data_IF_005165473655
#
_entry.id   IF_005165473655
#
_cell.length_a   1.000
_cell.length_b   1.000
_cell.length_c   1.000
_cell.angle_alpha   90.00
_cell.angle_beta   90.00
_cell.angle_gamma   90.00
#
_symmetry.space_group_name_H-M   'P 1'
#
loop_
_entity.id
_entity.type
_entity.pdbx_description
1 polymer ?
#
# COMPACT_ATOMS: atom_id res chain seq x y z
N UNK A 1 31.00 -66.36 -10.40
CA UNK A 1 29.67 -65.95 -10.22
C UNK A 1 29.46 -64.87 -9.46
N UNK A 2 29.26 -63.82 -9.60
CA UNK A 2 29.27 -62.27 -9.51
C UNK A 2 29.05 -61.87 -7.90
N UNK A 3 30.28 -60.88 -8.30
CA UNK A 3 30.65 -59.71 -7.38
C UNK A 3 28.91 -58.75 -7.74
N UNK A 4 28.41 -58.31 -6.64
CA UNK A 4 27.57 -57.10 -6.99
C UNK A 4 28.44 -55.82 -6.20
N UNK A 5 28.46 -54.97 -7.25
CA UNK A 5 28.94 -53.49 -7.40
C UNK A 5 27.75 -53.10 -6.67
N UNK A 6 28.12 -52.48 -5.47
CA UNK A 6 27.21 -51.53 -4.89
C UNK A 6 27.44 -49.94 -5.83
N UNK A 7 26.73 -49.30 -6.65
CA UNK A 7 26.60 -48.19 -6.91
C UNK A 7 26.24 -47.41 -6.01
N UNK A 8 27.19 -46.71 -5.35
CA UNK A 8 26.75 -45.17 -4.39
C UNK A 8 26.92 -44.28 -5.72
N UNK A 9 25.44 -44.12 -6.41
CA UNK A 9 24.85 -43.33 -6.48
C UNK A 9 24.72 -42.07 -5.87
N UNK A 10 25.99 -41.14 -5.61
CA UNK A 10 26.48 -40.14 -5.38
C UNK A 10 25.55 -38.89 -6.09
N UNK A 11 24.12 -38.60 -5.88
CA UNK A 11 22.65 -38.10 -5.78
C UNK A 11 23.94 -36.60 -5.57
N UNK A 12 25.34 -35.56 -6.48
CA UNK A 12 25.22 -34.44 -5.48
C UNK A 12 24.12 -33.94 -6.53
N UNK A 13 22.78 -33.43 -5.54
CA UNK A 13 21.99 -32.52 -5.66
C UNK A 13 22.45 -31.30 -5.67
N UNK A 14 22.51 -30.01 -6.33
CA UNK A 14 23.26 -28.44 -6.18
C UNK A 14 22.19 -28.53 -4.99
N UNK A 15 22.75 -28.51 -3.97
CA UNK A 15 22.12 -28.35 -2.50
C UNK A 15 22.47 -26.47 -2.32
N UNK A 16 22.45 -25.88 -3.83
CA UNK A 16 22.74 -24.19 -3.52
C UNK A 16 22.20 -23.63 -4.80
N UNK A 17 21.35 -23.84 -5.69
CA UNK A 17 20.45 -23.55 -6.41
C UNK A 17 19.17 -22.83 -5.80
N UNK A 18 18.47 -23.07 -4.56
CA UNK A 18 17.10 -22.59 -4.64
C UNK A 18 16.98 -22.11 -3.41
N UNK A 19 18.00 -21.33 -3.07
CA UNK A 19 17.84 -19.98 -1.75
C UNK A 19 18.59 -18.87 -2.08
N UNK A 20 18.66 -18.31 -3.39
CA UNK A 20 19.18 -17.33 -3.33
C UNK A 20 18.75 -16.25 -4.78
N UNK A 21 17.38 -16.46 -5.26
CA UNK A 21 16.76 -15.22 -5.65
C UNK A 21 15.96 -14.48 -4.06
N UNK A 22 16.46 -14.60 -3.26
CA UNK A 22 16.21 -14.20 -1.92
C UNK A 22 16.87 -12.50 -1.98
N UNK A 23 16.01 -11.58 -1.69
CA UNK A 23 16.21 -10.27 -1.17
C UNK A 23 17.26 -9.18 -1.85
N UNK A 24 18.39 -9.82 -2.29
CA UNK A 24 19.22 -9.16 -2.83
C UNK A 24 20.05 -9.07 -4.20
N UNK A 25 19.51 -10.38 -4.92
CA UNK A 25 19.90 -10.45 -6.34
C UNK A 25 18.14 -10.85 -7.07
N UNK A 26 17.85 -9.72 -7.16
CA UNK A 26 16.53 -9.85 -7.98
C UNK A 26 17.37 -9.90 -9.60
N UNK A 27 17.00 -10.84 -10.65
CA UNK A 27 17.54 -10.92 -11.82
C UNK A 27 16.94 -9.57 -12.63
N UNK A 28 16.31 -9.12 -11.94
CA UNK A 28 15.64 -8.31 -13.16
C UNK A 28 16.00 -6.20 -12.72
N UNK A 29 15.65 -6.31 -11.41
CA UNK A 29 15.53 -5.27 -10.33
C UNK A 29 17.22 -4.97 -9.84
N UNK A 30 18.07 -4.09 -10.78
CA UNK A 30 19.34 -4.23 -10.03
C UNK A 30 19.88 -2.91 -9.06
N UNK A 31 18.70 -2.66 -8.51
CA UNK A 31 18.97 -1.10 -7.60
C UNK A 31 19.53 -1.29 -6.16
N UNK A 32 20.87 -1.24 -5.72
CA UNK A 32 21.52 -1.79 -4.66
C UNK A 32 21.14 -0.72 -3.31
N UNK A 33 19.84 0.59 -3.64
CA UNK A 33 19.44 1.48 -2.76
C UNK A 33 17.59 1.01 -2.92
N UNK A 34 17.01 1.05 -1.77
CA UNK A 34 15.60 1.12 -1.80
C UNK A 34 15.07 2.53 -2.29
N UNK A 35 15.40 3.63 -2.01
CA UNK A 35 15.20 4.33 -2.95
C UNK A 35 15.31 4.07 -4.20
N UNK A 36 16.68 3.75 -4.80
CA UNK A 36 16.87 3.59 -6.32
C UNK A 36 15.79 2.60 -6.88
N UNK A 37 15.66 1.32 -5.84
CA UNK A 37 14.51 0.12 -6.46
C UNK A 37 12.82 1.30 -6.81
N UNK A 38 12.62 1.93 -5.99
CA UNK A 38 11.72 2.60 -5.96
C UNK A 38 11.37 3.59 -7.56
N UNK A 39 12.42 4.15 -7.98
CA UNK A 39 12.26 5.11 -8.71
C UNK A 39 12.64 4.21 -10.25
N UNK A 40 13.92 2.62 -9.85
CA UNK A 40 13.81 2.43 -11.28
C UNK A 40 12.36 1.55 -11.59
N UNK A 41 11.35 0.72 -10.38
CA UNK A 41 10.09 -0.07 -10.52
C UNK A 41 8.98 1.44 -11.25
N UNK A 42 9.16 2.31 -10.72
CA UNK A 42 7.95 3.50 -11.07
C UNK A 42 8.47 3.94 -12.47
N UNK A 43 9.73 4.28 -12.78
CA UNK A 43 9.82 4.93 -14.34
C UNK A 43 9.48 3.96 -15.14
N UNK A 44 9.79 2.65 -15.34
CA UNK A 44 9.40 1.27 -15.57
C UNK A 44 7.97 1.47 -15.84
N UNK A 45 7.20 1.40 -15.18
CA UNK A 45 5.56 2.12 -15.35
C UNK A 45 5.05 2.72 -15.91
N UNK A 46 6.01 4.00 -15.59
CA UNK A 46 5.55 5.21 -16.35
C UNK A 46 5.66 5.30 -17.91
N UNK A 47 6.87 4.67 -18.58
CA UNK A 47 6.86 4.00 -20.09
C UNK A 47 5.52 3.25 -20.29
N UNK A 48 5.45 2.85 -19.52
CA UNK A 48 4.55 1.47 -20.17
C UNK A 48 2.62 2.76 -20.35
N UNK A 49 2.54 3.23 -19.17
CA UNK A 49 1.60 3.92 -19.16
C UNK A 49 1.77 4.98 -20.01
N UNK A 50 2.97 5.66 -20.48
CA UNK A 50 2.87 6.59 -21.77
C UNK A 50 2.42 6.00 -22.83
N UNK A 51 2.04 4.82 -23.25
CA UNK A 51 1.19 4.38 -23.93
C UNK A 51 -0.20 3.56 -23.96
N UNK A 52 -0.83 3.18 -22.30
CA UNK A 52 -1.80 3.67 -21.95
C UNK A 52 -2.81 4.46 -21.35
N UNK A 53 -2.73 5.54 -21.49
CA UNK A 53 -3.55 6.88 -20.88
C UNK A 53 -4.28 7.16 -21.79
N UNK A 54 -5.15 7.33 -21.40
CA UNK A 54 -6.48 7.96 -22.58
C UNK A 54 -6.05 9.38 -23.03
N UNK A 55 -6.75 9.30 -24.22
CA UNK A 55 -6.68 11.04 -24.54
C UNK A 55 -7.11 12.15 -23.41
N UNK A 56 -8.18 11.71 -22.66
CA UNK A 56 -8.88 12.50 -21.63
C UNK A 56 -8.23 12.29 -20.44
N UNK A 57 -7.51 11.74 -20.07
CA UNK A 57 -6.20 11.82 -18.83
C UNK A 57 -6.52 11.18 -18.12
N UNK A 58 -7.37 9.75 -18.56
CA UNK A 58 -7.33 8.67 -17.55
C UNK A 58 -6.12 8.07 -17.84
N UNK A 59 -5.65 7.05 -16.52
CA UNK A 59 -4.79 5.98 -16.73
C UNK A 59 -5.38 4.40 -17.04
N UNK A 60 -5.04 3.80 -17.82
CA UNK A 60 -5.45 2.47 -17.80
C UNK A 60 -4.79 1.11 -17.64
N UNK A 61 -5.50 0.13 -16.48
CA UNK A 61 -4.38 -1.05 -16.50
C UNK A 61 -4.61 -2.12 -17.65
N UNK A 62 -5.02 -1.60 -18.56
CA UNK A 62 -4.27 -2.45 -19.86
C UNK A 62 -5.25 -1.62 -21.01
N UNK A 63 -4.56 -2.31 -22.18
CA UNK A 63 -5.31 -1.94 -23.59
C UNK A 63 -6.49 -2.69 -23.39
N UNK A 64 -8.18 -1.68 -24.01
CA UNK A 64 -9.20 -1.94 -23.66
C UNK A 64 -9.27 -2.64 -25.10
N UNK A 65 -9.66 -4.40 -25.61
CA UNK A 65 -10.19 -4.67 -26.32
C UNK A 65 -11.47 -4.84 -26.93
N UNK A 66 -12.23 -3.55 -26.42
CA UNK A 66 -13.51 -3.32 -26.84
C UNK A 66 -13.94 -2.13 -26.72
N UNK A 67 -14.93 -1.48 -26.91
CA UNK A 67 -15.64 -0.15 -26.68
C UNK A 67 -16.54 -0.50 -25.54
N UNK A 68 -16.88 -1.36 -24.69
CA UNK A 68 -17.66 -1.84 -23.85
C UNK A 68 -16.72 -2.02 -22.64
N UNK A 69 -15.41 -2.77 -22.87
CA UNK A 69 -13.63 -2.89 -22.29
C UNK A 69 -13.32 -1.03 -21.75
N UNK A 70 -13.44 -0.14 -22.12
CA UNK A 70 -12.82 1.04 -21.74
C UNK A 70 -13.69 0.99 -20.35
N UNK A 71 -14.76 0.60 -20.31
CA UNK A 71 -15.50 0.58 -19.13
C UNK A 71 -14.33 -0.21 -17.74
N UNK A 72 -14.34 -1.17 -18.27
CA UNK A 72 -13.70 -2.16 -17.40
C UNK A 72 -11.96 -2.46 -16.94
N UNK A 73 -11.23 -1.30 -17.57
CA UNK A 73 -10.12 -0.92 -18.14
C UNK A 73 -9.82 0.23 -16.93
N UNK A 74 -10.67 0.67 -16.68
CA UNK A 74 -10.69 1.77 -15.86
C UNK A 74 -11.23 1.72 -14.36
N UNK A 75 -10.46 2.42 -13.10
CA UNK A 75 -11.15 2.75 -12.07
C UNK A 75 -10.27 4.09 -11.32
N UNK A 76 -11.45 4.63 -10.72
CA UNK A 76 -11.08 5.99 -9.78
C UNK A 76 -9.49 6.05 -9.18
N UNK A 77 -9.38 4.30 -8.24
CA UNK A 77 -8.44 4.58 -7.60
C UNK A 77 -6.95 4.22 -8.47
N UNK A 78 -7.38 3.88 -9.72
CA UNK A 78 -6.30 4.11 -10.57
C UNK A 78 -5.58 5.15 -10.91
N UNK A 79 -6.34 6.09 -10.53
CA UNK A 79 -5.45 7.98 -10.67
C UNK A 79 -4.73 7.91 -9.84
N UNK A 80 -4.51 7.27 -8.75
CA UNK A 80 -3.35 7.48 -7.81
C UNK A 80 -1.89 7.38 -8.16
N UNK A 81 -2.37 7.03 -9.59
CA UNK A 81 -0.83 6.72 -10.60
C UNK A 81 -0.32 8.40 -11.16
N UNK A 82 -1.39 9.62 -10.59
CA UNK A 82 -0.76 10.65 -10.99
C UNK A 82 0.51 11.38 -10.18
N UNK A 83 0.47 10.40 -8.59
CA UNK A 83 1.66 10.56 -8.11
C UNK A 83 3.00 10.41 -8.54
N UNK A 84 2.80 8.95 -9.27
CA UNK A 84 4.06 8.67 -9.79
C UNK A 84 4.97 9.54 -10.90
N UNK A 85 3.75 9.55 -11.84
CA UNK A 85 4.22 10.98 -13.12
C UNK A 85 4.63 12.34 -12.38
N UNK A 86 4.19 12.75 -11.36
CA UNK A 86 4.27 13.99 -10.68
C UNK A 86 5.85 14.16 -10.19
N UNK A 87 6.00 12.48 -8.84
CA UNK A 87 7.42 12.38 -8.61
C UNK A 87 8.75 12.52 -9.58
N UNK A 88 8.19 11.25 -10.70
CA UNK A 88 9.10 11.12 -11.53
C UNK A 88 9.89 12.51 -12.49
N UNK A 89 8.83 13.23 -12.46
CA UNK A 89 8.95 14.79 -13.11
C UNK A 89 9.52 15.61 -11.96
N UNK A 90 9.48 15.28 -10.95
CA UNK A 90 9.71 16.58 -9.88
C UNK A 90 10.89 16.19 -8.86
N UNK A 91 11.67 14.71 -8.79
CA UNK A 91 12.50 14.69 -8.00
C UNK A 91 13.65 14.32 -9.14
N UNK A 92 14.96 14.97 -8.54
CA UNK A 92 16.09 14.62 -9.03
C UNK A 92 16.14 13.53 -8.33
N UNK A 93 16.76 12.31 -8.58
CA UNK A 93 17.34 11.54 -7.84
C UNK A 93 18.83 10.65 -9.07
N UNK A 94 19.51 10.10 -8.72
CA UNK A 94 20.30 9.36 -9.92
C UNK A 94 19.95 8.17 -10.31
N UNK A 95 18.97 7.23 -9.64
CA UNK A 95 17.97 6.18 -10.66
C UNK A 95 16.40 6.97 -11.09
N UNK A 96 16.55 8.27 -11.25
CA UNK A 96 15.35 9.09 -11.86
C UNK A 96 15.83 9.54 -13.42
N UNK A 97 15.63 8.29 -13.98
CA UNK A 97 16.22 9.24 -15.52
C UNK A 97 15.06 10.23 -16.46
N UNK A 98 13.68 10.21 -15.60
CA UNK A 98 12.77 11.00 -15.91
C UNK A 98 12.33 12.60 -14.69
N UNK A 99 13.21 12.89 -14.35
CA UNK A 99 13.52 14.17 -13.59
C UNK A 99 13.68 15.41 -14.79
N UNK A 100 12.77 16.17 -14.87
CA UNK A 100 12.21 17.29 -15.66
C UNK A 100 11.68 16.90 -17.51
N UNK A 101 11.30 15.58 -17.47
CA UNK A 101 11.27 15.14 -18.41
C UNK A 101 9.68 15.78 -18.69
N UNK A 102 9.00 16.41 -19.80
CA UNK A 102 8.23 16.70 -20.59
C UNK A 102 6.84 16.01 -20.56
N UNK A 103 6.98 14.90 -21.29
CA UNK A 103 6.17 14.34 -21.54
C UNK A 103 5.39 13.68 -20.32
N UNK A 104 6.39 13.54 -19.16
CA UNK A 104 5.86 12.35 -17.77
C UNK A 104 5.28 14.04 -17.06
N UNK A 105 5.66 15.17 -16.97
CA UNK A 105 4.81 16.21 -17.03
C UNK A 105 3.63 16.42 -17.25
N UNK A 106 3.34 16.53 -18.96
CA UNK A 106 2.05 16.36 -19.95
C UNK A 106 1.05 15.32 -19.39
N UNK A 107 1.64 13.98 -18.93
CA UNK A 107 1.11 12.88 -18.55
C UNK A 107 0.42 13.11 -16.99
N UNK A 108 0.92 13.98 -16.21
CA UNK A 108 0.66 14.39 -15.12
C UNK A 108 -0.64 15.42 -15.13
N UNK A 109 -0.22 16.39 -15.91
CA UNK A 109 -0.98 17.58 -16.74
C UNK A 109 -2.59 16.78 -16.67
N UNK A 110 -2.74 16.32 -18.05
CA UNK A 110 -3.71 15.08 -18.28
C UNK A 110 -4.73 15.04 -17.44
N UNK A 111 -4.12 14.07 -16.25
CA UNK A 111 -4.66 13.25 -15.11
C UNK A 111 -5.41 13.86 -13.96
N UNK A 112 -4.74 15.33 -13.92
CA UNK A 112 -5.23 16.73 -12.94
C UNK A 112 -6.06 17.15 -13.79
N UNK A 113 -6.13 17.74 -14.70
CA UNK A 113 -7.47 18.16 -15.66
C UNK A 113 -8.52 16.84 -15.37
N UNK A 114 -8.15 15.54 -16.08
CA UNK A 114 -9.50 14.72 -16.22
C UNK A 114 -10.00 14.78 -14.25
N UNK A 115 -9.34 14.84 -13.45
CA UNK A 115 -9.33 14.74 -12.12
C UNK A 115 -10.41 16.02 -11.47
N UNK A 116 -10.01 17.01 -11.88
CA UNK A 116 -10.54 18.28 -12.01
C UNK A 116 -11.78 18.41 -12.56
N UNK A 117 -12.07 17.87 -13.38
CA UNK A 117 -13.39 17.31 -14.59
C UNK A 117 -14.01 16.51 -13.78
N UNK A 118 -13.84 15.69 -12.50
CA UNK A 118 -14.74 14.86 -12.16
C UNK A 118 -15.60 15.55 -10.74
N UNK A 119 -14.96 16.80 -10.88
CA UNK A 119 -15.36 17.27 -8.98
C UNK A 119 -16.82 18.15 -9.97
N UNK A 120 -17.85 17.84 -9.32
CA UNK A 120 -18.91 18.69 -9.56
C UNK A 120 -18.92 20.12 -8.54
N UNK A 121 -19.81 21.00 -9.18
CA UNK A 121 -19.96 22.58 -8.18
C UNK A 121 -20.31 22.13 -6.82
N UNK A 122 -20.87 21.13 -6.52
CA UNK A 122 -21.00 20.99 -5.30
C UNK A 122 -19.67 20.05 -4.28
N UNK A 123 -18.79 19.79 -4.94
CA UNK A 123 -17.78 18.71 -4.51
C UNK A 123 -17.84 17.39 -4.80
N UNK A 124 -19.09 17.09 -5.02
CA UNK A 124 -18.91 15.81 -5.29
C UNK A 124 -18.41 15.05 -6.31
N UNK A 125 -17.47 14.07 -6.19
CA UNK A 125 -16.63 13.38 -7.06
C UNK A 125 -17.27 12.46 -8.00
N UNK A 126 -17.60 12.82 -8.97
CA UNK A 126 -18.52 11.89 -10.25
C UNK A 126 -17.79 11.42 -11.60
N UNK A 127 -16.66 10.80 -11.58
CA UNK A 127 -15.86 10.29 -12.67
C UNK A 127 -17.03 9.53 -13.80
N UNK A 128 -16.69 10.14 -14.65
CA UNK A 128 -17.66 9.60 -16.10
C UNK A 128 -16.76 9.03 -16.95
N UNK A 129 -16.82 8.03 -17.87
CA UNK A 129 -16.50 7.39 -18.88
C UNK A 129 -17.19 7.09 -20.29
N UNK A 130 -16.54 7.86 -21.08
CA UNK A 130 -17.84 8.13 -22.44
C UNK A 130 -19.00 8.61 -22.20
N UNK A 131 -19.02 10.01 -21.15
CA UNK A 131 -20.01 10.60 -20.35
C UNK A 131 -21.26 9.87 -19.67
N UNK A 132 -20.88 8.65 -19.46
CA UNK A 132 -21.86 7.53 -18.46
C UNK A 132 -20.94 7.90 -17.04
N UNK A 133 -21.56 8.03 -15.68
CA UNK A 133 -21.03 8.23 -14.27
C UNK A 133 -20.69 7.28 -14.20
N UNK A 134 -19.63 6.78 -13.38
CA UNK A 134 -19.52 5.63 -12.55
C UNK A 134 -19.07 6.03 -11.07
N UNK A 135 -18.93 5.12 -10.38
CA UNK A 135 -19.36 5.28 -8.79
C UNK A 135 -17.52 5.14 -8.51
N UNK A 136 -17.62 6.65 -7.71
CA UNK A 136 -16.35 7.07 -6.99
C UNK A 136 -15.82 6.02 -5.93
N UNK A 137 -16.12 4.80 -5.55
CA UNK A 137 -15.46 3.72 -4.63
C UNK A 137 -13.95 4.46 -4.43
N UNK A 138 -14.01 4.44 -3.15
CA UNK A 138 -12.50 5.23 -2.15
C UNK A 138 -11.78 5.83 -3.12
N UNK A 139 -12.36 7.28 -4.05
CA UNK A 139 -11.72 8.35 -4.32
C UNK A 139 -10.95 9.15 -3.78
N UNK A 140 -11.26 9.18 -2.06
CA UNK A 140 -10.58 10.12 -1.39
C UNK A 140 -8.78 10.03 -1.46
N UNK A 141 -8.55 8.77 -2.04
CA UNK A 141 -7.53 8.20 -1.95
C UNK A 141 -6.88 8.67 -3.05
N UNK A 142 -7.33 8.94 -4.08
CA UNK A 142 -6.95 9.58 -5.66
C UNK A 142 -7.00 11.46 -5.04
N UNK A 143 -8.03 11.49 -4.32
CA UNK A 143 -7.58 12.81 -4.02
C UNK A 143 -5.95 13.29 -3.41
N UNK A 144 -5.91 12.42 -2.74
CA UNK A 144 -4.82 12.27 -1.76
C UNK A 144 -3.54 12.55 -2.89
N UNK A 145 -3.49 11.58 -3.54
CA UNK A 145 -2.53 11.60 -4.74
C UNK A 145 -2.29 12.68 -5.31
N UNK A 146 -3.43 13.17 -5.76
CA UNK A 146 -3.30 14.21 -6.65
C UNK A 146 -3.09 15.37 -5.76
N UNK A 147 -3.69 16.09 -4.60
CA UNK A 147 -3.01 16.66 -3.94
C UNK A 147 -1.59 16.66 -3.39
N UNK A 148 -0.58 15.72 -3.39
CA UNK A 148 0.63 15.60 -3.69
C UNK A 148 1.51 15.72 -4.94
N UNK A 149 0.51 15.21 -6.00
CA UNK A 149 0.60 15.89 -7.24
C UNK A 149 0.74 17.72 -7.13
N UNK A 150 0.08 18.00 -6.88
CA UNK A 150 -0.30 19.31 -7.17
C UNK A 150 0.87 19.64 -5.95
N UNK A 151 1.01 19.78 -5.10
CA UNK A 151 2.33 19.99 -3.80
C UNK A 151 3.60 20.00 -4.98
N UNK A 152 3.63 18.91 -5.80
CA UNK A 152 5.19 18.72 -6.20
C UNK A 152 5.54 19.56 -7.67
N UNK A 153 4.32 19.82 -8.28
CA UNK A 153 4.50 20.38 -9.65
C UNK A 153 3.76 22.16 -9.39
N UNK A 154 2.91 22.48 -8.57
CA UNK A 154 2.41 23.72 -8.09
C UNK A 154 3.53 25.12 -9.38
N UNK A 155 4.93 24.79 -9.11
CA UNK A 155 5.62 25.83 -10.01
C UNK A 155 5.58 25.68 -11.61
N UNK A 156 4.79 24.49 -11.81
CA UNK A 156 5.37 24.26 -13.20
C UNK A 156 3.72 24.14 -14.07
N UNK A 157 2.60 24.50 -13.02
CA UNK A 157 1.46 24.20 -13.69
C UNK A 157 1.29 26.06 -13.79
N UNK A 158 0.97 26.08 -15.10
CA UNK A 158 0.49 27.29 -15.86
C UNK A 158 -1.00 28.18 -14.79
N UNK A 159 -1.16 29.55 -14.62
CA UNK A 159 -2.29 30.16 -13.54
C UNK A 159 -3.66 29.29 -13.68
N UNK A 160 -3.99 28.97 -15.09
CA UNK A 160 -5.42 28.44 -15.29
C UNK A 160 -5.70 26.91 -15.13
N UNK A 161 -4.60 26.31 -15.20
CA UNK A 161 -4.48 24.94 -14.64
C UNK A 161 -4.17 25.00 -13.29
N UNK A 162 -3.48 25.67 -12.39
CA UNK A 162 -3.21 25.80 -11.20
C UNK A 162 -4.44 26.20 -10.72
N UNK A 163 -5.47 27.51 -10.98
CA UNK A 163 -6.18 27.55 -10.02
C UNK A 163 -7.58 26.59 -10.36
N UNK A 164 -7.67 26.09 -11.73
CA UNK A 164 -8.75 24.67 -11.88
C UNK A 164 -8.88 23.47 -10.77
N UNK A 165 -7.14 23.38 -10.58
CA UNK A 165 -7.07 22.20 -9.35
C UNK A 165 -7.23 22.26 -7.96
N UNK A 166 -6.88 23.48 -7.83
CA UNK A 166 -6.41 24.40 -5.92
C UNK A 166 -8.61 24.28 -6.32
N UNK A 167 -9.34 24.78 -7.20
CA UNK A 167 -10.43 25.50 -7.01
C UNK A 167 -11.35 23.73 -6.74
N UNK A 168 -11.00 23.01 -7.69
CA UNK A 168 -11.68 21.57 -7.45
C UNK A 168 -11.44 20.53 -6.26
N UNK A 169 -10.08 20.81 -5.97
CA UNK A 169 -9.72 19.93 -4.63
C UNK A 169 -10.20 20.41 -3.26
N UNK A 170 -10.07 22.02 -3.74
CA UNK A 170 -11.07 22.27 -2.64
C UNK A 170 -12.45 22.12 -2.66
N UNK A 171 -13.13 22.28 -2.73
CA UNK A 171 -14.21 21.58 -3.03
C UNK A 171 -14.89 20.52 -2.98
N UNK A 172 -13.93 19.50 -3.29
CA UNK A 172 -13.51 18.04 -3.05
C UNK A 172 -13.40 17.75 -1.38
N UNK A 173 -12.70 18.41 -1.03
CA UNK A 173 -11.88 18.04 0.61
C UNK A 173 -13.23 18.82 1.48
N UNK A 174 -13.89 19.80 0.96
CA UNK A 174 -15.06 20.98 1.91
C UNK A 174 -16.24 19.36 1.95
N UNK A 175 -16.96 18.75 0.52
CA UNK A 175 -17.52 17.77 1.09
C UNK A 175 -17.14 16.48 1.17
N UNK A 176 -16.16 16.07 1.62
CA UNK A 176 -15.44 15.08 2.22
C UNK A 176 -15.27 15.45 3.86
N UNK A 177 -14.54 16.65 3.95
CA UNK A 177 -15.00 16.88 5.48
C UNK A 177 -16.25 17.00 6.17
N UNK A 178 -17.39 17.87 5.34
CA UNK A 178 -18.59 17.69 5.52
C UNK A 178 -19.54 16.26 5.85
N UNK A 179 -18.88 15.86 4.49
CA UNK A 179 -19.88 13.92 4.88
C UNK A 179 -19.33 12.89 5.62
N UNK A 180 -18.23 12.83 5.24
CA UNK A 180 -17.18 11.47 5.74
C UNK A 180 -16.41 11.85 6.98
N UNK A 181 -15.83 13.20 7.20
CA UNK A 181 -14.82 13.17 8.69
C UNK A 181 -15.99 13.82 9.60
N UNK A 182 -16.32 15.04 9.71
CA UNK A 182 -16.82 15.80 10.86
C UNK A 182 -17.91 14.99 11.58
N UNK A 183 -18.63 14.47 10.79
CA UNK A 183 -19.78 13.50 11.26
C UNK A 183 -19.41 12.39 12.14
N UNK A 184 -17.85 11.75 12.19
CA UNK A 184 -17.49 10.84 12.96
C UNK A 184 -16.07 10.82 14.00
N UNK A 185 -15.48 12.43 13.56
CA UNK A 185 -14.60 12.22 14.08
C UNK A 185 -14.84 12.11 15.59
N UNK A 186 -15.70 12.68 16.32
CA UNK A 186 -16.46 12.53 17.97
C UNK A 186 -17.01 10.65 18.48
N UNK A 187 -16.88 10.11 17.31
CA UNK A 187 -17.17 8.78 17.39
C UNK A 187 -16.47 7.91 18.80
N UNK A 188 -16.98 7.46 19.52
CA UNK A 188 -16.14 6.91 20.75
C UNK A 188 -14.87 5.96 20.63
N UNK A 189 -14.74 5.65 19.51
CA UNK A 189 -13.65 4.52 18.91
C UNK A 189 -13.76 4.88 17.82
N UNK A 190 -12.56 4.23 16.96
CA UNK A 190 -12.49 4.15 15.25
C UNK A 190 -12.28 3.01 15.02
N UNK A 191 -13.25 2.06 15.36
CA UNK A 191 -13.54 1.14 14.97
C UNK A 191 -15.05 0.86 13.82
N UNK A 192 -14.96 -0.43 12.80
CA UNK A 192 -15.87 -0.59 12.37
C UNK A 192 -17.32 -0.70 13.12
N UNK A 193 -17.75 -0.87 14.22
CA UNK A 193 -19.02 -0.81 15.04
C UNK A 193 -19.35 0.58 15.39
N UNK A 194 -18.44 1.66 15.41
CA UNK A 194 -18.76 2.59 15.60
C UNK A 194 -18.71 3.63 14.25
N UNK A 195 -17.85 3.14 13.34
CA UNK A 195 -17.56 4.22 12.03
C UNK A 195 -18.76 3.55 11.03
N UNK A 196 -19.58 2.62 11.13
CA UNK A 196 -20.14 1.80 9.77
C UNK A 196 -18.98 0.96 8.90
N UNK A 197 -18.08 1.35 8.77
CA UNK A 197 -16.97 0.95 7.85
C UNK A 197 -15.28 0.85 8.80
N UNK A 198 -14.27 -0.03 7.44
CA UNK A 198 -13.25 0.19 8.23
C UNK A 198 -12.30 1.32 8.59
N UNK A 199 -11.42 0.88 10.10
CA UNK A 199 -10.72 1.89 10.48
C UNK A 199 -9.69 2.53 9.34
N UNK A 200 -9.39 2.03 8.25
CA UNK A 200 -8.39 2.26 7.04
C UNK A 200 -9.44 3.69 6.66
N UNK A 201 -10.82 3.48 6.12
CA UNK A 201 -11.71 4.25 5.82
C UNK A 201 -11.11 6.22 6.64
N UNK A 202 -11.44 5.92 7.87
CA UNK A 202 -11.51 6.73 8.39
C UNK A 202 -10.20 7.53 8.70
N UNK A 203 -9.00 6.75 9.07
CA UNK A 203 -7.60 7.51 8.82
C UNK A 203 -6.93 7.86 7.47
N UNK A 204 -7.56 7.43 6.39
CA UNK A 204 -7.21 7.59 5.19
C UNK A 204 -8.16 8.98 4.58
N UNK A 205 -9.26 8.95 5.06
CA UNK A 205 -9.88 10.59 4.67
C UNK A 205 -9.63 11.64 5.80
N UNK A 206 -9.48 11.58 6.81
CA UNK A 206 -8.51 12.23 7.77
C UNK A 206 -7.43 12.40 7.61
N UNK A 207 -6.48 11.82 7.36
CA UNK A 207 -5.23 12.33 6.39
C UNK A 207 -5.38 12.98 4.80
N UNK A 208 -6.26 12.62 4.21
CA UNK A 208 -6.34 13.44 2.90
C UNK A 208 -7.02 14.73 3.09
N UNK A 209 -7.99 14.84 4.47
CA UNK A 209 -8.01 16.05 4.41
C UNK A 209 -7.01 16.98 4.74
N UNK A 210 -6.55 16.73 6.12
CA UNK A 210 -5.79 17.00 6.33
C UNK A 210 -4.52 17.63 5.73
N UNK A 211 -3.66 16.83 4.93
CA UNK A 211 -3.15 16.75 3.86
C UNK A 211 -3.43 18.20 2.89
N UNK A 212 -5.08 18.14 2.06
CA UNK A 212 -5.51 18.89 1.24
C UNK A 212 -5.47 20.43 1.76
N UNK A 213 -5.75 20.44 3.05
CA UNK A 213 -6.10 21.89 4.31
C UNK A 213 -4.20 21.98 4.41
N UNK A 214 -3.24 21.44 4.42
CA UNK A 214 -1.78 21.92 4.00
C UNK A 214 -1.15 22.24 3.29
N UNK A 215 -1.74 21.85 1.80
CA UNK A 215 -1.27 22.02 0.61
C UNK A 215 -2.08 23.56 0.38
N UNK A 216 -3.48 23.50 0.49
CA UNK A 216 -4.49 24.21 -0.49
C UNK A 216 -4.44 25.80 0.69
N UNK A 217 -3.36 25.67 1.71
CA UNK A 217 -3.04 26.44 2.87
C UNK A 217 -4.56 26.42 3.88
N UNK A 218 -5.20 25.76 4.28
CA UNK A 218 -6.59 26.15 5.05
C UNK A 218 -6.37 25.54 6.37
N UNK A 219 -6.05 26.46 6.94
CA UNK A 219 -6.02 25.79 8.51
C UNK A 219 -6.99 24.96 9.37
N UNK A 220 -7.59 25.91 9.06
CA UNK A 220 -9.68 25.24 9.75
C UNK A 220 -9.48 23.28 9.54
N UNK A 221 -9.08 23.27 8.67
CA UNK A 221 -8.60 21.67 8.16
C UNK A 221 -7.65 20.85 9.09
N UNK A 222 -6.75 21.82 8.93
CA UNK A 222 -5.89 20.94 9.61
C UNK A 222 -5.96 20.98 11.11
N UNK A 223 -6.76 22.02 12.00
CA UNK A 223 -6.90 22.00 13.02
C UNK A 223 -7.73 21.33 13.59
N UNK A 224 -8.76 21.24 12.47
CA UNK A 224 -10.13 19.83 12.76
C UNK A 224 -9.61 18.39 12.89
N UNK A 225 -8.77 18.02 11.25
CA UNK A 225 -8.39 17.10 11.81
C UNK A 225 -7.09 15.85 11.99
N UNK A 226 -6.29 17.07 12.63
CA UNK A 226 -5.38 16.58 13.23
C UNK A 226 -5.54 16.14 14.87
N UNK A 227 -5.83 16.58 15.67
CA UNK A 227 -6.62 15.99 16.87
C UNK A 227 -7.42 14.50 16.77
N UNK A 228 -8.03 14.56 15.50
CA UNK A 228 -8.38 12.78 15.24
C UNK A 228 -7.62 12.16 14.88
N UNK A 229 -6.67 12.16 13.88
CA UNK A 229 -5.07 11.34 13.44
C UNK A 229 -4.73 11.27 14.95
N UNK A 230 -4.57 12.32 15.63
CA UNK A 230 -3.75 11.87 16.98
C UNK A 230 -4.23 10.70 17.66
N UNK A 231 -5.76 11.06 17.79
CA UNK A 231 -6.47 9.62 18.47
C UNK A 231 -6.43 8.62 17.71
N UNK A 232 -6.59 8.62 16.45
CA UNK A 232 -6.53 7.32 15.37
C UNK A 232 -5.46 6.54 15.59
N UNK A 233 -4.18 7.41 15.72
CA UNK A 233 -3.08 6.52 16.00
C UNK A 233 -2.99 6.10 17.10
N UNK A 234 -3.51 6.42 18.36
CA UNK A 234 -3.44 5.62 19.51
C UNK A 234 -4.69 5.01 19.64
N UNK A 235 -4.94 4.55 19.03
CA UNK A 235 -5.84 3.05 18.68
C UNK A 235 -5.77 2.07 18.46
N UNK A 236 -3.77 1.94 18.13
CA UNK A 236 -3.14 1.04 17.57
C UNK A 236 -2.89 0.16 18.99
N UNK A 237 -3.21 -1.10 18.87
CA UNK A 237 -3.04 -2.41 19.37
C UNK A 237 -1.44 -2.62 20.24
N UNK A 238 -1.52 -3.60 21.18
CA UNK A 238 0.10 -3.51 21.58
C UNK A 238 0.63 -4.46 20.28
N UNK A 239 -0.13 -5.55 20.16
CA UNK A 239 -0.03 -6.38 19.33
C UNK A 239 0.71 -5.57 17.62
N UNK A 240 0.29 -4.15 17.73
CA UNK A 240 0.97 -3.36 16.75
C UNK A 240 0.22 -3.32 15.25
N UNK A 241 -1.30 -4.09 15.30
CA UNK A 241 -2.70 -3.37 14.59
C UNK A 241 -3.27 -2.79 15.36
N UNK A 242 -4.28 -2.36 14.01
CA UNK A 242 -5.61 -1.22 14.51
C UNK A 242 -6.80 -2.18 14.54
N UNK A 243 -7.70 -2.71 15.11
CA UNK A 243 -8.31 -3.70 14.95
C UNK A 243 -10.34 -2.89 14.33
N UNK A 244 -10.24 -3.76 12.72
CA UNK A 244 -11.55 -3.63 12.58
C UNK A 244 -12.65 -3.73 13.28
N UNK A 245 -12.82 -5.16 13.34
CA UNK A 245 -13.88 -5.79 15.01
C UNK A 245 -12.97 -5.82 16.10
N UNK A 246 -12.52 -7.64 15.43
CA UNK A 246 -12.11 -8.31 17.12
C UNK A 246 -10.83 -9.43 16.57
N UNK A 247 -9.88 -8.19 16.12
CA UNK A 247 -8.45 -8.76 15.68
C UNK A 247 -8.17 -7.65 14.75
N UNK A 248 -7.19 -8.36 13.86
CA UNK A 248 -6.36 -7.92 13.09
C UNK A 248 -6.83 -7.96 11.92
N UNK A 249 -6.35 -7.52 10.47
CA UNK A 249 -7.43 -7.03 9.48
C UNK A 249 -5.61 -6.84 8.37
N UNK A 250 -5.22 -8.10 8.02
CA UNK A 250 -3.25 -7.80 7.40
C UNK A 250 -2.96 -6.59 6.38
N UNK A 251 -4.08 -6.85 5.14
CA UNK A 251 -3.94 -5.89 4.14
C UNK A 251 -4.01 -4.54 4.55
N UNK A 252 -5.52 -4.42 5.34
CA UNK A 252 -5.76 -3.36 5.51
C UNK A 252 -5.23 -2.34 6.59
N UNK A 253 -4.58 -3.53 7.14
CA UNK A 253 -3.22 -2.62 8.76
C UNK A 253 -2.19 -2.14 7.92
N UNK A 254 -1.77 -2.24 6.54
CA UNK A 254 -0.91 -1.47 5.73
C UNK A 254 -1.49 0.08 5.82
N UNK A 255 -2.69 0.20 5.29
CA UNK A 255 -2.84 1.50 4.72
C UNK A 255 -3.31 2.39 6.37
N UNK A 256 -3.40 1.95 7.67
CA UNK A 256 -3.76 2.70 9.03
C UNK A 256 -1.79 2.99 9.42
N UNK A 257 -1.30 1.77 8.66
CA UNK A 257 0.05 2.01 8.73
C UNK A 257 0.62 3.19 8.30
N UNK A 258 0.07 3.65 6.82
CA UNK A 258 0.39 4.67 6.20
C UNK A 258 -0.43 5.85 6.88
N UNK A 259 -0.87 6.16 7.71
CA UNK A 259 -2.04 6.87 8.29
C UNK A 259 -0.50 7.65 9.58
N UNK A 260 -0.27 6.62 9.83
CA UNK A 260 0.59 7.17 11.30
C UNK A 260 2.22 7.39 10.34
N UNK A 261 2.35 6.69 9.14
CA UNK A 261 3.68 7.32 8.79
C UNK A 261 3.63 8.71 8.35
N UNK A 262 2.24 8.97 7.71
CA UNK A 262 2.36 10.65 6.84
C UNK A 262 1.91 11.51 8.44
N UNK A 263 1.27 11.16 9.20
CA UNK A 263 1.21 11.75 10.91
C UNK A 263 2.38 12.37 10.75
N UNK A 264 2.88 11.35 11.51
CA UNK A 264 4.50 11.41 12.11
C UNK A 264 5.60 12.51 10.92
N UNK A 265 5.54 12.23 9.79
CA UNK A 265 6.18 13.09 8.62
C UNK A 265 6.02 14.56 8.76
N UNK A 266 4.64 15.09 9.09
CA UNK A 266 4.12 16.87 9.29
C UNK A 266 3.86 16.90 10.69
N UNK A 267 3.98 15.80 11.69
CA UNK A 267 3.85 16.15 12.90
C UNK A 267 4.87 16.43 13.98
N UNK A 268 5.75 15.63 13.77
CA UNK A 268 6.82 14.96 14.79
C UNK A 268 6.23 14.22 15.97
N UNK A 269 5.07 13.91 16.50
CA UNK A 269 4.39 13.42 17.13
C UNK A 269 4.77 11.48 17.52
N UNK A 270 5.71 11.69 18.86
CA UNK A 270 6.34 10.43 19.04
C UNK A 270 5.10 9.14 19.51
N UNK A 271 3.50 9.80 19.42
CA UNK A 271 2.36 8.58 19.34
C UNK A 271 2.70 7.98 18.16
N UNK A 272 2.63 8.62 17.53
CA UNK A 272 3.01 8.17 16.05
C UNK A 272 4.29 7.34 15.63
N UNK A 273 5.40 7.72 15.79
CA UNK A 273 6.97 6.53 15.75
C UNK A 273 6.35 5.58 16.83
N UNK A 274 5.85 5.55 17.65
CA UNK A 274 5.52 4.40 18.54
C UNK A 274 4.75 3.60 17.92
N UNK A 275 3.67 4.13 16.93
CA UNK A 275 2.52 3.23 16.46
C UNK A 275 2.85 2.61 15.24
N UNK A 276 3.86 3.74 14.17
CA UNK A 276 4.82 2.78 13.29
C UNK A 276 5.55 1.69 14.05
N UNK A 277 6.53 1.69 14.76
CA UNK A 277 7.62 0.73 15.81
C UNK A 277 6.48 -0.98 15.72
N UNK A 278 5.69 -0.82 16.12
CA UNK A 278 4.53 -1.58 16.70
C UNK A 278 4.35 -2.35 15.15
N UNK A 279 3.78 -1.42 14.50
CA UNK A 279 3.35 -1.52 13.08
C UNK A 279 4.31 -2.75 12.38
N UNK A 280 5.59 -1.70 12.22
CA UNK A 280 6.54 -2.69 11.85
C UNK A 280 7.03 -3.89 11.83
N UNK A 281 7.16 -4.25 13.35
CA UNK A 281 7.29 -5.09 14.36
C UNK A 281 6.03 -6.22 13.71
N UNK A 282 5.00 -5.39 13.96
CA UNK A 282 3.58 -6.49 13.73
C UNK A 282 3.79 -7.40 11.66
N UNK A 283 3.90 -6.32 11.25
CA UNK A 283 3.94 -7.02 9.47
C UNK A 283 5.45 -7.79 9.69
N UNK A 284 6.66 -7.25 9.81
CA UNK A 284 7.50 -8.21 9.29
C UNK A 284 7.84 -9.47 10.44
N UNK A 285 7.16 -9.83 11.60
CA UNK A 285 6.55 -10.97 11.76
C UNK A 285 5.53 -12.31 11.31
N UNK A 286 4.93 -11.16 10.98
CA UNK A 286 3.69 -12.26 10.27
C UNK A 286 3.49 -12.29 8.68
N UNK A 287 4.43 -12.27 8.16
CA UNK A 287 4.63 -12.62 6.29
C UNK A 287 5.59 -13.65 6.26
N UNK A 288 5.34 -14.56 5.13
CA UNK A 288 6.01 -15.80 5.16
C UNK A 288 7.28 -15.30 3.98
N UNK A 289 8.25 -16.49 4.16
CA UNK A 289 9.08 -15.87 3.53
C UNK A 289 9.44 -15.46 1.95
N UNK A 290 8.55 -15.66 1.24
CA UNK A 290 7.41 -15.56 0.13
C UNK A 290 6.52 -13.75 -0.46
N UNK A 291 6.58 -13.44 0.68
CA UNK A 291 6.35 -11.93 1.24
C UNK A 291 4.56 -11.81 1.56
N UNK A 292 3.84 -13.65 1.18
CA UNK A 292 2.39 -13.09 1.00
C UNK A 292 2.23 -12.66 3.45
N UNK A 293 1.43 -12.22 3.23
CA UNK A 293 0.84 -11.57 4.97
C UNK A 293 0.41 -13.61 5.38
N UNK A 294 0.50 -14.11 6.58
CA UNK A 294 -0.18 -14.75 7.60
C UNK A 294 -1.83 -14.41 7.93
N UNK A 295 -2.30 -15.30 7.13
CA UNK A 295 -3.55 -15.39 6.68
C UNK A 295 -4.58 -15.77 8.33
N UNK A 296 -3.99 -16.43 8.94
CA UNK A 296 -4.56 -16.86 9.90
C UNK A 296 -5.26 -16.46 11.46
N UNK A 297 -4.40 -14.60 11.72
CA UNK A 297 -4.84 -13.83 12.24
C UNK A 297 -6.03 -12.97 11.47
N UNK A 298 -6.05 -12.79 10.18
CA UNK A 298 -6.84 -11.80 9.69
C UNK A 298 -8.28 -12.09 9.66
N UNK A 299 -9.19 -11.10 9.63
CA UNK A 299 -10.63 -10.98 9.79
C UNK A 299 -11.24 -10.85 8.77
N UNK A 300 -10.59 -10.73 7.71
CA UNK A 300 -11.26 -10.01 6.36
C UNK A 300 -10.70 -10.76 4.86
N UNK A 301 -10.17 -11.32 5.09
CA UNK A 301 -9.19 -12.03 3.78
C UNK A 301 -9.70 -13.34 3.35
N UNK A 302 -9.89 -13.96 2.64
CA UNK A 302 -10.15 -15.57 2.74
C UNK A 302 -9.35 -16.19 1.72
N UNK A 303 -8.96 -15.68 0.73
CA UNK A 303 -7.97 -15.76 -0.14
C UNK A 303 -6.71 -15.15 -0.93
N UNK A 304 -6.27 -14.17 -0.37
CA UNK A 304 -5.14 -13.35 -0.71
C UNK A 304 -4.17 -13.47 0.14
N UNK A 305 -3.71 -14.56 -1.48
CA UNK A 305 -2.11 -15.45 -1.56
C UNK A 305 -0.72 -14.68 -2.04
N UNK A 306 -1.31 -13.14 -2.06
CA UNK A 306 -0.42 -12.40 -2.98
C UNK A 306 0.62 -10.97 -1.90
N UNK A 307 1.40 -10.39 -2.59
CA UNK A 307 1.99 -10.13 -1.92
C UNK A 307 1.76 -9.01 -1.83
N UNK A 308 1.42 -8.20 -0.24
CA UNK A 308 0.85 -6.88 -0.33
C UNK A 308 2.19 -5.80 -0.14
N UNK A 309 2.59 -5.23 -1.29
CA UNK A 309 3.97 -4.18 -1.35
C UNK A 309 3.00 -2.55 -1.42
N UNK A 310 2.07 -2.58 -0.74
CA UNK A 310 1.21 -0.51 -2.06
C UNK A 310 1.62 0.24 -0.23
N UNK A 311 1.11 -0.28 0.48
CA UNK A 311 0.47 0.67 1.32
C UNK A 311 1.39 0.48 2.59
N UNK A 312 1.56 2.09 3.12
CA UNK A 312 2.16 2.12 4.49
C UNK A 312 4.32 1.80 4.95
N UNK A 313 4.55 1.03 3.42
CA UNK A 313 6.18 0.89 3.52
C UNK A 313 7.50 1.86 3.76
N UNK A 314 6.71 3.28 3.30
CA UNK A 314 7.77 4.26 4.27
C UNK A 314 7.79 4.32 5.00
N UNK A 315 6.38 4.11 5.87
CA UNK A 315 6.23 4.32 7.61
C UNK A 315 7.24 3.74 8.37
N UNK A 316 8.02 2.27 7.47
CA UNK A 316 8.57 1.05 7.77
C UNK A 316 9.99 1.71 7.96
N UNK A 317 10.11 2.56 7.07
CA UNK A 317 11.84 2.64 6.43
C UNK A 317 12.02 3.85 7.57
N UNK A 318 11.51 4.10 8.89
CA UNK A 318 12.05 4.64 9.82
C UNK A 318 12.82 3.82 10.61
N UNK A 319 12.80 2.89 9.95
CA UNK A 319 13.70 1.53 11.07
C UNK A 319 14.54 0.48 10.66
N UNK A 320 15.85 0.05 10.31
CA UNK A 320 16.77 -0.49 9.99
C UNK A 320 16.35 -2.11 9.25
N UNK A 321 15.60 -2.38 10.27
CA UNK A 321 14.49 -3.96 10.18
C UNK A 321 13.31 -3.07 8.84
N UNK A 322 12.73 -2.34 9.20
CA UNK A 322 11.43 -1.94 8.44
C UNK A 322 11.69 -1.52 7.09
N UNK A 323 12.83 -0.74 7.07
CA UNK A 323 13.86 -0.63 5.58
C UNK A 323 13.80 -1.83 4.75
N UNK A 324 14.86 -2.78 5.99
CA UNK A 324 14.65 -4.51 4.93
C UNK A 324 13.81 -4.83 4.44
N UNK A 325 12.22 -4.88 5.46
CA UNK A 325 11.08 -5.62 5.11
C UNK A 325 10.34 -4.89 3.70
N UNK A 326 10.47 -3.40 3.81
CA UNK A 326 10.32 -3.06 2.34
C UNK A 326 10.51 -3.28 1.17
N UNK A 327 11.93 -3.45 1.32
CA UNK A 327 12.89 -3.92 -0.16
C UNK A 327 12.07 -5.39 -0.27
N UNK A 328 12.32 -6.17 0.80
CA UNK A 328 11.55 -7.32 0.61
C UNK A 328 10.37 -7.84 0.38
N UNK A 329 9.20 -6.32 0.34
CA UNK A 329 7.64 -7.15 -0.10
C UNK A 329 7.96 -6.29 -1.67
N UNK A 330 8.45 -5.05 -1.88
CA UNK A 330 8.44 -4.77 -3.26
C UNK A 330 9.57 -6.07 -3.89
N UNK A 331 10.07 -6.66 -3.45
CA UNK A 331 11.02 -7.44 -4.53
C UNK A 331 10.28 -9.31 -4.81
N UNK A 332 9.24 -9.18 -3.78
CA UNK A 332 8.25 -10.14 -3.36
C UNK A 332 7.09 -10.23 -4.01
N UNK A 333 6.84 -8.88 -4.57
CA UNK A 333 5.12 -8.77 -5.07
C UNK A 333 6.28 -8.36 -7.11
N UNK A 334 7.05 -7.77 -7.40
CA UNK A 334 7.68 -8.08 -8.35
C UNK A 334 8.22 -9.41 -9.28
N UNK A 335 8.58 -10.48 -8.17
CA UNK A 335 8.59 -11.97 -8.74
C UNK A 335 9.63 -12.16 -9.43
N UNK A 336 9.24 -12.56 -10.76
CA UNK A 336 10.51 -12.74 -12.00
C UNK A 336 9.80 -11.75 -12.80
N UNK A 337 9.13 -10.69 -12.55
CA UNK A 337 8.18 -9.82 -14.07
C UNK A 337 9.23 -8.96 -14.03
N UNK A 338 9.07 -7.97 -15.49
CA UNK A 338 9.71 -6.82 -15.83
C UNK A 338 8.71 -6.29 -15.83
N UNK A 339 7.60 -6.09 -15.52
CA UNK A 339 6.19 -5.67 -15.55
C UNK A 339 5.87 -5.26 -14.33
N UNK A 340 5.87 -3.79 -14.06
CA UNK A 340 5.53 -3.35 -12.05
C UNK A 340 3.80 -2.93 -12.61
N UNK A 341 3.35 -2.84 -13.65
CA UNK A 341 2.54 -2.80 -14.27
C UNK A 341 1.10 -3.71 -13.41
N UNK A 342 1.85 -5.26 -14.37
CA UNK A 342 1.19 -6.63 -14.01
C UNK A 342 1.42 -6.85 -12.66
N UNK A 343 2.86 -6.27 -12.00
CA UNK A 343 2.99 -6.78 -10.26
C UNK A 343 1.54 -5.97 -9.45
N UNK A 344 2.04 -4.69 -9.23
CA UNK A 344 1.16 -3.68 -8.80
C UNK A 344 -0.02 -3.35 -9.23
N UNK A 345 -0.26 -2.88 -10.49
CA UNK A 345 -1.40 -2.11 -10.73
C UNK A 345 -1.06 -0.66 -10.74
N UNK A 346 -1.92 0.19 -10.97
CA UNK A 346 -2.09 1.35 -11.04
C UNK A 346 -2.71 2.45 -9.67
N UNK A 347 -3.18 1.64 -9.03
CA UNK A 347 -3.52 2.05 -7.28
C UNK A 347 -2.20 1.68 -6.73
N UNK A 348 -1.80 0.48 -6.77
CA UNK A 348 -0.34 0.45 -5.68
C UNK A 348 0.63 1.02 -5.85
N UNK A 349 1.21 1.49 -7.32
CA UNK A 349 2.11 1.72 -8.16
C UNK A 349 2.20 3.72 -7.29
N UNK A 350 0.88 4.18 -7.16
CA UNK A 350 0.92 5.22 -6.77
C UNK A 350 1.31 5.07 -5.40
N UNK A 351 1.09 4.48 -4.37
CA UNK A 351 1.54 4.06 -2.98
C UNK A 351 3.53 3.90 -2.74
N UNK A 352 3.53 3.00 -4.23
CA UNK A 352 5.18 2.80 -4.27
C UNK A 352 5.39 4.09 -4.57
N UNK A 353 4.98 5.10 -5.24
CA UNK A 353 5.26 7.14 -5.61
C UNK A 353 5.48 7.67 -4.25
N UNK A 354 4.35 7.23 -3.43
CA UNK A 354 4.29 7.43 -1.46
C UNK A 354 5.42 7.04 -0.99
N UNK A 355 5.82 5.90 -1.55
CA UNK A 355 7.10 5.14 -0.84
C UNK A 355 8.67 5.70 -0.95
N UNK A 356 8.84 6.02 -2.44
CA UNK A 356 9.79 6.62 -2.54
C UNK A 356 10.06 8.57 -2.04
N UNK A 357 8.42 8.78 -2.12
CA UNK A 357 8.68 10.55 -2.03
C UNK A 357 8.71 10.80 -0.25
N UNK A 358 8.70 9.40 0.54
CA UNK A 358 8.62 9.78 1.72
C UNK A 358 9.47 8.32 2.22
N UNK A 359 10.51 7.75 1.74
CA UNK A 359 11.29 7.34 2.23
C UNK A 359 12.68 7.72 3.44
N UNK A 360 12.96 7.25 4.24
CA UNK A 360 13.81 7.58 5.29
C UNK A 360 15.38 6.82 5.18
N UNK A 361 16.62 7.15 4.79
CA UNK A 361 17.71 6.60 4.61
C UNK A 361 18.00 5.73 5.42
N UNK A 362 19.18 5.11 5.40
CA UNK A 362 19.91 4.61 6.54
C UNK A 362 20.37 3.16 6.58
N UNK A 363 20.68 2.19 7.09
CA UNK A 363 21.21 0.66 7.33
C UNK A 363 20.56 -0.14 7.29
N UNK A 364 20.05 -1.24 6.46
CA UNK A 364 19.06 -2.19 6.81
C UNK A 364 19.77 -3.11 7.94
N UNK A 365 18.89 -3.59 8.70
CA UNK A 365 18.85 -4.83 9.76
C UNK A 365 18.24 -6.00 9.43
N UNK A 366 18.78 -7.25 9.42
CA UNK A 366 17.65 -8.49 9.02
C UNK A 366 16.70 -8.67 9.57
N UNK A 367 15.62 -9.16 8.91
CA UNK A 367 14.13 -9.76 9.18
C UNK A 367 13.54 -10.79 9.76
N UNK A 368 12.30 -11.43 10.23
CA UNK A 368 12.70 -12.41 10.46
C UNK A 368 12.63 -13.46 9.68
N UNK A 369 12.37 -13.29 8.66
CA UNK A 369 12.35 -14.51 7.24
C UNK A 369 13.48 -14.67 6.74
N UNK A 370 15.00 -14.13 7.96
CA UNK A 370 15.87 -14.39 6.99
C UNK A 370 17.05 -15.33 8.39
N UNK A 371 16.28 -15.35 9.40
CA UNK A 371 16.99 -16.12 10.54
C UNK A 371 16.65 -17.78 9.69
N UNK A 372 17.27 -18.54 10.14
CA UNK A 372 17.16 -20.24 10.54
C UNK A 372 15.45 -20.35 11.30
N UNK A 373 15.87 -19.72 12.38
CA UNK A 373 14.94 -20.08 13.54
C UNK A 373 14.20 -18.61 14.16
N UNK A 374 12.82 -18.15 14.17
CA UNK A 374 12.52 -17.22 14.80
C UNK A 374 10.99 -18.14 15.75
N UNK A 375 10.36 -17.14 16.61
CA UNK A 375 8.93 -17.53 17.22
C UNK A 375 8.70 -16.18 17.81
N UNK A 376 7.36 -15.62 17.33
CA UNK A 376 6.54 -14.28 17.78
C UNK A 376 5.19 -14.77 18.01
N UNK A 377 4.32 -13.96 19.09
CA UNK A 377 3.39 -14.22 19.97
C UNK A 377 2.33 -13.07 19.49
N UNK A 378 0.95 -13.06 19.26
CA UNK A 378 0.64 -11.90 19.12
C UNK A 378 0.19 -11.46 20.87
N UNK A 379 -0.58 -10.13 20.73
CA UNK A 379 -1.13 -9.45 22.10
C UNK A 379 -2.30 -10.44 22.03
N UNK A 380 -2.83 -11.72 21.31
CA UNK A 380 -3.91 -12.37 21.34
C UNK A 380 -3.26 -13.83 21.45
N UNK A 381 -4.13 -14.56 21.48
CA UNK A 381 -3.49 -16.48 21.37
C UNK A 381 -3.67 -16.52 20.09
N UNK A 382 -2.54 -16.81 19.50
CA UNK A 382 -1.70 -16.69 18.16
C UNK A 382 -0.44 -16.44 18.45
N UNK A 383 0.14 -17.75 17.56
CA UNK A 383 1.86 -17.49 17.49
C UNK A 383 2.59 -18.42 15.92
N UNK A 384 3.55 -17.38 15.70
CA UNK A 384 4.33 -17.81 14.18
C UNK A 384 5.45 -18.25 14.95
N UNK A 385 6.05 -19.95 14.08
CA UNK A 385 7.09 -19.83 14.51
C UNK A 385 7.65 -20.23 12.85
N UNK A 386 9.10 -20.32 12.34
CA UNK A 386 10.04 -20.52 11.53
C UNK A 386 11.43 -21.62 12.07
N UNK A 387 10.93 -22.37 11.34
CA UNK A 387 12.02 -23.60 11.48
C UNK A 387 12.59 -24.19 10.27
N UNK A 388 13.82 -23.56 9.65
CA UNK A 388 14.63 -23.69 8.86
C UNK A 388 13.57 -23.63 7.28
N UNK A 389 13.25 -24.29 6.81
CA UNK A 389 12.42 -23.92 5.44
C UNK A 389 10.92 -24.12 5.84
N UNK A 390 10.65 -24.52 7.04
CA UNK A 390 9.41 -24.39 7.57
C UNK A 390 8.97 -23.27 8.32
N UNK A 391 7.50 -22.86 8.19
CA UNK A 391 6.80 -21.13 8.65
C UNK A 391 5.33 -22.14 8.83
N UNK A 392 5.50 -22.00 10.29
CA UNK A 392 3.86 -22.22 10.73
C UNK A 392 3.06 -21.25 11.30
N UNK A 393 1.96 -21.13 11.20
CA UNK A 393 0.91 -20.11 12.10
C UNK A 393 -0.12 -20.88 12.92
N UNK A 394 -0.35 -20.70 13.76
CA UNK A 394 -1.47 -21.30 14.41
C UNK A 394 -2.17 -20.05 15.50
N UNK A 395 -3.57 -19.87 15.03
CA UNK A 395 -4.37 -18.91 15.41
C UNK A 395 -5.66 -19.60 16.64
N UNK A 396 -6.01 -19.10 17.95
CA UNK A 396 -6.76 -19.50 18.61
C UNK A 396 -7.93 -18.01 18.81
N UNK A 397 -8.18 -17.42 18.17
CA UNK A 397 -8.50 -16.04 18.57
C UNK A 397 -9.93 -16.20 17.81
N UNK A 398 -11.04 -16.04 18.76
CA UNK A 398 -12.14 -16.22 18.61
C UNK A 398 -12.77 -14.89 18.55
N UNK A 399 -13.62 -14.47 17.70
CA UNK A 399 -14.65 -13.70 17.00
C UNK A 399 -15.97 -13.93 17.57
N UNK A 400 -16.68 -12.78 18.05
CA UNK A 400 -18.51 -13.01 18.00
C UNK A 400 -19.09 -13.10 17.03
N UNK A 401 -19.73 -13.63 16.68
CA UNK A 401 -20.66 -14.25 15.75
C UNK A 401 -21.52 -12.53 15.40
N UNK A 402 -21.38 -12.24 13.86
CA UNK A 402 -21.82 -10.88 13.70
C UNK A 402 -22.56 -11.52 12.15
N UNK A 403 -24.08 -11.93 12.74
CA UNK A 403 -24.68 -12.64 11.43
C UNK A 403 -25.12 -11.14 10.52
N UNK A 404 -25.38 -10.35 10.76
CA UNK A 404 -25.86 -9.49 9.67
C UNK A 404 -24.46 -8.68 9.01
N UNK A 405 -23.39 -9.19 9.22
CA UNK A 405 -21.92 -8.05 8.61
C UNK A 405 -21.86 -9.36 7.55
N UNK A 406 -21.90 -8.23 6.29
CA UNK A 406 -21.33 -8.54 5.03
C UNK A 406 -19.70 -9.76 5.18
N UNK A 407 -18.71 -8.41 6.14
CA UNK A 407 -17.95 -7.62 6.14
C UNK A 407 -16.61 -8.61 7.05
N UNK A 408 -17.23 -9.17 8.22
CA UNK A 408 -16.92 -10.02 9.40
C UNK A 408 -16.51 -11.31 8.82
N UNK A 409 -15.57 -11.71 8.85
CA UNK A 409 -15.68 -13.07 8.54
C UNK A 409 -15.00 -13.70 9.89
N UNK A 410 -15.71 -15.26 9.87
CA UNK A 410 -14.82 -15.97 10.96
C UNK A 410 -13.50 -16.56 10.28
N UNK A 411 -12.16 -16.82 11.23
CA UNK A 411 -11.47 -16.90 11.38
C UNK A 411 -11.44 -19.11 11.06
N UNK A 412 -11.65 -19.31 10.02
CA UNK A 412 -12.28 -20.77 9.62
C UNK A 412 -10.81 -21.42 9.62
N UNK A 413 -9.98 -21.47 9.07
CA UNK A 413 -8.87 -21.98 9.79
C UNK A 413 -7.35 -21.41 10.39
N UNK A 414 -7.09 -22.36 11.81
CA UNK A 414 -6.57 -22.50 12.65
C UNK A 414 -4.52 -22.50 12.65
N UNK A 415 -4.35 -23.38 11.40
CA UNK A 415 -3.66 -23.19 11.61
C UNK A 415 -3.29 -22.99 10.20
N UNK A 416 -1.62 -22.39 9.36
CA UNK A 416 -0.87 -22.45 8.28
C UNK A 416 0.49 -23.07 8.33
N UNK A 417 0.29 -23.62 7.47
CA UNK A 417 1.28 -24.31 7.20
C UNK A 417 2.23 -23.51 5.54
N UNK A 418 3.36 -23.24 6.15
CA UNK A 418 4.52 -22.93 4.60
C UNK A 418 5.88 -23.38 4.38
N UNK A 419 6.37 -24.04 3.12
CA UNK A 419 7.32 -24.90 3.38
C UNK A 419 8.30 -23.84 1.99
N UNK A 420 9.50 -24.09 1.96
CA UNK A 420 10.13 -23.27 1.07
C UNK A 420 10.48 -23.45 -0.21
N UNK A 421 9.91 -24.61 -0.47
CA UNK A 421 9.86 -25.33 -1.96
C UNK A 421 8.24 -25.68 -2.19
N UNK A 422 7.48 -25.61 -1.72
CA UNK A 422 5.73 -25.79 -1.88
C UNK A 422 4.92 -24.30 -1.38
N UNK A 423 5.94 -23.29 -0.64
CA UNK A 423 5.62 -22.47 -0.68
C UNK A 423 4.32 -22.56 1.02
N UNK A 424 2.49 -22.30 0.62
CA UNK A 424 1.38 -22.67 1.57
C UNK A 424 1.43 -23.77 1.14
N UNK A 425 1.17 -24.45 1.96
CA UNK A 425 1.12 -26.16 2.00
C UNK A 425 -0.64 -26.14 2.90
N UNK A 426 -0.57 -25.92 4.02
CA UNK A 426 -1.82 -25.28 4.97
C UNK A 426 -2.40 -23.64 4.60
N UNK A 427 -3.79 -23.54 4.17
CA UNK A 427 -3.76 -22.21 4.38
C UNK A 427 -5.61 -21.45 4.16
N UNK A 428 -5.55 -20.66 5.07
CA UNK A 428 -6.84 -20.33 4.56
C UNK A 428 -7.25 -19.33 5.64
N UNK A 429 -7.47 -18.15 5.56
CA UNK A 429 -7.81 -17.08 6.83
C UNK A 429 -9.33 -17.31 7.86
N UNK A 430 -10.24 -17.73 6.32
CA UNK A 430 -11.52 -17.09 6.89
C UNK A 430 -12.47 -18.24 5.27
#
# INVERSE_FOLDING_TARGET
>A
MKTVRLLLLALTLPLSALMSATLDNHPRWKSESLPGLYYEVLAAAVEKEAALQAPDGRFRQRQPESAGDKELSWRVTGMQFIYAAALLYASAHPSNPLHGDRKVLEMAFRAGDYLAGCVEKDGTVVPRINGVAVEPLDAHRSLYCWTEALGLLEKDLDSERREAWRSALRRAGEQLLATEVAPKISRPRYTSPFLGFSPNHMGLRLTTVWRMGMVLGIPEWVELTQPAIRRFVNEIHDGGYWAEHDGPTMSYDYLNGSVAGLYWIYSGDPAALRAMRLNTDYHTHWATPDGVDIHTIDQRNRNHFEVNASFGLFAFCYFPDGRRFARFKILAALGDTDDPLKAFGLEELGRVAQAAHYHTEGPEAPIPQEYLTYHHSLDRPAVVKKSGPWVYSISAILSPERPLSQFYLDRTAPISLWHGRTRHIIAGGN
#
